data_IF_824642957907
#
_entry.id   IF_824642957907
#
_cell.length_a   1.000
_cell.length_b   1.000
_cell.length_c   1.000
_cell.angle_alpha   90.00
_cell.angle_beta   90.00
_cell.angle_gamma   90.00
#
_symmetry.space_group_name_H-M   'P 1'
#
loop_
_entity.id
_entity.type
_entity.pdbx_description
1 polymer ?
#
# COMPACT_ATOMS: atom_id res chain seq x y z
N UNK A 1 -7.62 -14.96 14.85
CA UNK A 1 -7.43 -15.41 13.32
C UNK A 1 -7.18 -14.21 12.36
N UNK A 2 -6.31 -13.80 11.56
CA UNK A 2 -6.72 -12.70 10.49
C UNK A 2 -7.87 -12.13 9.82
N UNK A 3 -8.32 -10.88 9.57
CA UNK A 3 -9.35 -10.79 9.61
C UNK A 3 -9.41 -9.83 7.99
N UNK A 4 -10.09 -9.82 7.15
CA UNK A 4 -9.98 -8.86 5.85
C UNK A 4 -11.38 -7.98 6.08
N UNK A 5 -10.83 -6.61 6.47
CA UNK A 5 -11.85 -5.36 6.52
C UNK A 5 -12.01 -4.31 5.38
N UNK A 6 -12.89 -3.80 5.01
CA UNK A 6 -12.66 -2.80 3.96
C UNK A 6 -13.54 -1.59 4.92
N UNK A 7 -13.14 -0.49 3.94
CA UNK A 7 -13.48 1.03 4.63
C UNK A 7 -14.20 1.49 3.47
N UNK A 8 -15.36 2.04 3.45
CA UNK A 8 -15.77 3.09 2.69
C UNK A 8 -15.84 4.69 2.95
N UNK A 9 -15.88 5.17 2.17
CA UNK A 9 -16.17 6.84 2.12
C UNK A 9 -16.36 7.69 0.88
N UNK A 10 -16.89 9.00 1.19
CA UNK A 10 -17.16 9.61 0.10
C UNK A 10 -16.23 10.58 -0.58
N UNK A 11 -15.83 9.85 -1.49
CA UNK A 11 -14.71 10.76 -2.32
C UNK A 11 -14.81 11.17 -3.46
N UNK A 12 -15.02 12.32 -3.88
CA UNK A 12 -14.80 13.34 -4.95
C UNK A 12 -16.90 13.49 -4.97
N UNK A 13 -17.82 13.45 -4.06
CA UNK A 13 -19.29 13.34 -4.07
C UNK A 13 -19.92 12.37 -4.48
N UNK A 14 -18.72 10.79 -4.41
CA UNK A 14 -19.68 9.78 -4.98
C UNK A 14 -18.81 8.59 -3.45
N UNK A 15 -20.00 7.35 -3.07
CA UNK A 15 -19.63 6.96 -2.12
C UNK A 15 -19.34 5.65 -2.37
N UNK A 16 -18.01 5.32 -2.21
CA UNK A 16 -17.48 3.96 -2.72
C UNK A 16 -16.29 3.51 -1.47
N UNK A 17 -15.85 2.28 -2.26
CA UNK A 17 -14.49 1.86 -1.13
C UNK A 17 -13.25 2.72 -1.03
N UNK A 18 -12.88 2.73 0.16
CA UNK A 18 -11.74 3.74 0.29
C UNK A 18 -10.48 2.81 0.13
N UNK A 19 -10.52 2.06 0.65
CA UNK A 19 -9.64 0.55 1.08
C UNK A 19 -10.14 -0.51 1.53
N UNK A 20 -9.18 -1.38 1.58
CA UNK A 20 -9.28 -2.92 2.22
C UNK A 20 -8.22 -3.16 3.07
N UNK A 21 -8.33 -4.07 3.91
CA UNK A 21 -6.64 -4.83 4.15
C UNK A 21 -7.35 -6.06 5.03
N UNK A 22 -6.33 -6.58 5.27
CA UNK A 22 -6.39 -7.87 5.91
C UNK A 22 -5.33 -8.11 7.07
N UNK A 23 -5.89 -7.64 8.57
CA UNK A 23 -5.37 -7.46 9.98
C UNK A 23 -4.86 -8.12 10.39
N UNK A 24 -3.84 -8.30 10.78
CA UNK A 24 -3.06 -9.22 12.12
C UNK A 24 -3.45 -8.62 13.37
N UNK A 25 -4.25 -9.26 14.06
CA UNK A 25 -4.76 -8.98 15.75
C UNK A 25 -3.63 -9.63 16.58
N UNK A 26 -2.69 -10.13 16.41
CA UNK A 26 -1.35 -10.74 17.37
C UNK A 26 -0.07 -9.32 17.02
N UNK A 27 -0.25 -9.46 15.73
CA UNK A 27 1.11 -8.41 15.20
C UNK A 27 1.14 -7.17 15.09
N UNK A 28 -0.63 -6.79 15.17
CA UNK A 28 -0.86 -5.31 15.28
C UNK A 28 -0.53 -4.37 14.03
N UNK A 29 -0.58 -5.24 13.07
CA UNK A 29 -0.01 -4.42 11.66
C UNK A 29 -1.13 -5.36 10.48
N UNK A 30 -1.34 -4.43 9.45
CA UNK A 30 -2.09 -5.49 8.75
C UNK A 30 -0.85 -5.52 7.44
N UNK A 31 -1.35 -6.92 6.75
CA UNK A 31 -0.23 -7.71 6.00
C UNK A 31 -0.42 -7.01 5.01
N UNK A 32 -1.41 -6.48 4.21
CA UNK A 32 -1.36 -5.92 3.10
C UNK A 32 -2.90 -4.94 3.36
N UNK A 33 -2.26 -3.48 2.61
CA UNK A 33 -3.54 -2.58 2.37
C UNK A 33 -3.89 -2.18 0.79
N UNK A 34 -5.00 -2.85 0.26
CA UNK A 34 -5.51 -2.77 -1.28
C UNK A 34 -6.39 -1.65 -1.39
N UNK A 35 -6.24 -0.89 -2.34
CA UNK A 35 -6.83 0.49 -2.83
C UNK A 35 -6.73 0.25 -4.63
N UNK A 36 -7.67 1.02 -5.16
CA UNK A 36 -7.55 1.88 -6.27
C UNK A 36 -7.18 3.28 -5.98
N UNK A 37 -6.28 3.85 -7.13
CA UNK A 37 -5.73 4.91 -7.23
C UNK A 37 -5.77 5.72 -8.56
N UNK A 38 -6.48 7.06 -8.79
CA UNK A 38 -6.66 7.82 -10.20
C UNK A 38 -6.75 9.15 -9.64
N UNK A 39 -6.55 9.93 -10.36
CA UNK A 39 -7.20 11.54 -10.03
C UNK A 39 -8.26 11.80 -9.59
N UNK A 40 -9.50 11.40 -9.58
CA UNK A 40 -10.48 11.79 -8.97
C UNK A 40 -10.33 10.77 -7.63
N UNK A 41 -9.89 10.16 -7.60
CA UNK A 41 -9.80 9.22 -5.67
C UNK A 41 -8.57 9.98 -5.39
N UNK A 42 -7.63 10.17 -5.80
CA UNK A 42 -6.89 11.48 -5.07
C UNK A 42 -7.49 12.78 -4.39
N UNK A 43 -8.45 13.39 -5.14
CA UNK A 43 -9.42 14.46 -4.88
C UNK A 43 -8.60 15.84 -4.87
N UNK A 44 -9.60 16.44 -3.90
CA UNK A 44 -9.06 17.63 -3.61
C UNK A 44 -8.99 18.04 -1.86
N UNK A 45 -8.46 18.95 -1.16
CA UNK A 45 -8.24 18.87 0.27
C UNK A 45 -6.57 18.68 0.75
N UNK A 46 -6.97 18.55 2.14
CA UNK A 46 -5.54 18.64 2.84
C UNK A 46 -5.04 17.51 3.62
N UNK A 47 -4.35 17.21 4.36
CA UNK A 47 -3.73 16.25 5.15
C UNK A 47 -4.26 16.63 6.30
N UNK A 48 -5.38 14.95 7.33
CA UNK A 48 -5.94 15.85 8.24
C UNK A 48 -5.35 15.41 9.56
N UNK A 49 -4.37 14.83 9.75
CA UNK A 49 -3.20 14.55 11.07
C UNK A 49 -4.49 13.95 12.38
N UNK A 50 -5.08 13.27 11.39
CA UNK A 50 -6.19 13.04 12.89
C UNK A 50 -6.43 11.72 13.18
N UNK A 51 -5.03 10.96 13.92
CA UNK A 51 -4.64 10.11 14.47
C UNK A 51 -6.03 9.67 15.32
N UNK A 52 -5.97 7.63 14.97
CA UNK A 52 -6.97 7.84 15.66
C UNK A 52 -7.76 6.66 15.56
N UNK A 53 -8.32 5.05 16.66
CA UNK A 53 -8.57 4.01 16.04
C UNK A 53 -9.77 4.01 15.32
N UNK A 54 -9.26 2.17 14.46
CA UNK A 54 -10.29 2.28 13.58
C UNK A 54 -11.39 1.65 14.55
N UNK A 55 -12.72 1.99 14.19
CA UNK A 55 -14.01 2.18 14.53
C UNK A 55 -14.16 1.07 14.48
N UNK A 56 -14.23 -0.15 13.75
CA UNK A 56 -14.32 -1.66 13.16
C UNK A 56 -13.41 -2.39 13.77
N UNK A 57 -12.30 -2.39 14.88
CA UNK A 57 -11.43 -3.00 15.71
C UNK A 57 -12.11 -2.75 17.11
N UNK A 58 -11.77 -3.78 17.77
CA UNK A 58 -12.07 -3.49 19.25
C UNK A 58 -10.41 -3.31 19.99
N UNK A 59 -10.91 -2.05 20.57
CA UNK A 59 -9.18 -1.49 20.87
C UNK A 59 -8.38 -2.46 21.19
N UNK A 60 -8.56 -3.69 22.42
CA UNK A 60 -7.31 -4.38 22.61
C UNK A 60 -6.98 -5.28 21.28
N UNK A 61 -7.19 -5.40 19.86
CA UNK A 61 -7.07 -6.09 18.90
C UNK A 61 -5.96 -4.92 17.87
N UNK A 62 -6.35 -3.71 18.42
CA UNK A 62 -5.55 -2.76 17.28
C UNK A 62 -4.46 -1.61 18.24
N UNK A 63 -3.15 -1.40 17.97
CA UNK A 63 -2.54 -0.42 18.42
C UNK A 63 -3.18 1.28 18.24
N UNK A 64 -2.83 1.43 19.42
CA UNK A 64 -3.23 2.58 19.77
C UNK A 64 -2.29 3.70 19.66
N UNK A 65 -2.13 4.59 18.58
CA UNK A 65 -1.09 5.27 18.00
C UNK A 65 -1.62 6.86 17.80
N UNK A 66 -2.36 7.43 18.63
CA UNK A 66 -2.38 8.41 18.97
C UNK A 66 -1.01 9.49 18.57
N UNK A 67 -0.18 9.05 19.14
CA UNK A 67 1.16 9.93 19.04
C UNK A 67 2.38 8.44 18.78
N UNK A 68 3.83 9.12 18.39
CA UNK A 68 4.18 8.43 18.10
C UNK A 68 4.60 7.05 18.89
N UNK A 69 5.42 6.29 18.35
CA UNK A 69 5.49 4.72 19.14
C UNK A 69 6.62 5.23 20.24
N UNK A 70 6.62 4.18 20.89
CA UNK A 70 7.90 4.55 22.01
C UNK A 70 8.88 4.43 21.68
N UNK A 71 9.55 5.65 22.06
CA UNK A 71 11.58 5.18 22.30
C UNK A 71 11.81 6.45 20.95
N UNK A 72 11.00 6.31 19.76
CA UNK A 72 11.40 7.33 18.80
C UNK A 72 12.12 6.69 17.82
N UNK A 73 12.53 5.41 18.16
CA UNK A 73 13.35 4.67 17.01
C UNK A 73 11.91 4.48 15.44
N UNK A 74 10.88 4.66 15.31
CA UNK A 74 10.32 4.06 14.30
C UNK A 74 9.08 5.23 14.15
N UNK A 75 9.00 5.59 12.53
CA UNK A 75 7.82 6.38 12.51
C UNK A 75 6.82 5.42 12.49
N UNK A 76 5.38 6.41 12.36
CA UNK A 76 4.21 6.10 12.02
C UNK A 76 4.08 5.59 10.14
N UNK A 77 4.34 4.49 10.05
CA UNK A 77 4.28 4.53 8.36
C UNK A 77 2.89 4.32 7.99
N UNK A 78 2.33 5.42 6.64
CA UNK A 78 1.44 4.55 6.40
C UNK A 78 1.28 3.77 5.09
N UNK A 79 0.46 2.40 5.01
CA UNK A 79 0.68 1.64 3.95
C UNK A 79 -0.53 2.29 2.83
N UNK A 80 -1.54 2.88 3.26
CA UNK A 80 -2.13 3.47 2.32
C UNK A 80 -1.93 5.21 2.72
N UNK A 81 -1.45 5.62 1.75
CA UNK A 81 -0.66 7.49 1.63
C UNK A 81 -1.73 7.82 2.35
N UNK A 82 -1.42 8.95 3.00
CA UNK A 82 -2.76 10.16 3.08
C UNK A 82 -2.52 10.87 2.41
N UNK A 83 -1.96 11.05 0.81
CA UNK A 83 -1.57 12.33 -0.58
C UNK A 83 -2.31 11.28 -1.40
N UNK A 84 -2.59 10.10 -1.15
CA UNK A 84 -3.52 8.85 -1.80
C UNK A 84 -5.12 9.70 -1.80
N UNK A 85 -5.55 10.44 -0.56
CA UNK A 85 -6.50 10.26 -0.20
C UNK A 85 -6.69 11.74 0.25
N UNK A 86 -7.21 12.83 -0.64
CA UNK A 86 -7.55 14.02 -0.03
C UNK A 86 -9.13 14.72 0.08
N UNK A 87 -10.14 13.97 0.33
CA UNK A 87 -11.53 14.30 1.06
C UNK A 87 -11.13 13.73 1.92
N UNK A 88 -11.93 14.55 2.57
CA UNK A 88 -11.79 14.35 4.39
C UNK A 88 -12.52 13.29 5.14
N UNK A 89 -13.43 12.74 4.74
CA UNK A 89 -13.74 11.08 4.76
C UNK A 89 -12.77 10.24 4.97
N UNK A 90 -11.99 10.01 3.52
CA UNK A 90 -11.34 9.00 3.51
C UNK A 90 -9.71 9.30 3.75
N UNK A 91 -9.24 10.66 3.67
CA UNK A 91 -8.06 10.76 4.62
C UNK A 91 -8.16 10.79 6.30
N UNK A 92 -9.27 11.07 6.78
CA UNK A 92 -9.34 10.67 8.13
C UNK A 92 -8.97 9.03 8.27
N UNK A 93 -9.90 8.10 7.47
CA UNK A 93 -9.26 6.67 7.63
C UNK A 93 -7.90 6.20 7.17
N UNK A 94 -6.91 7.00 6.31
CA UNK A 94 -5.62 6.92 6.61
C UNK A 94 -4.96 6.63 7.69
N UNK A 95 -5.11 7.77 8.68
CA UNK A 95 -4.84 8.10 9.73
C UNK A 95 -5.03 6.61 11.26
N UNK A 96 -6.41 5.50 10.76
CA UNK A 96 -6.31 5.05 11.71
C UNK A 96 -5.06 3.98 11.59
N UNK A 97 -4.77 3.67 13.01
CA UNK A 97 -3.55 2.40 13.35
C UNK A 97 -3.58 1.25 12.76
N UNK A 98 -4.90 1.03 12.45
CA UNK A 98 -4.86 -0.34 11.63
C UNK A 98 -3.72 -0.02 10.05
N UNK A 99 -4.26 1.03 9.95
CA UNK A 99 -3.03 1.35 7.85
C UNK A 99 -1.71 1.90 8.93
N UNK A 100 -0.88 1.54 10.08
CA UNK A 100 -0.11 2.18 10.31
C UNK A 100 0.97 1.10 10.35
N UNK A 101 1.96 1.33 9.94
CA UNK A 101 3.25 0.15 10.77
C UNK A 101 4.88 1.13 11.04
N UNK A 102 5.25 0.41 11.99
CA UNK A 102 6.67 1.11 12.82
C UNK A 102 7.19 0.80 11.66
N UNK A 103 8.17 2.07 10.73
CA UNK A 103 8.67 2.18 10.22
C UNK A 103 10.13 3.04 10.47
N UNK A 104 11.03 2.56 9.94
CA UNK A 104 12.47 3.73 9.89
C UNK A 104 12.42 4.50 8.86
N UNK A 105 12.72 5.73 9.73
CA UNK A 105 12.68 7.18 8.89
C UNK A 105 13.65 7.25 7.75
N UNK A 106 14.75 6.24 7.81
CA UNK A 106 15.64 6.22 6.77
C UNK A 106 14.75 6.12 5.38
N UNK A 107 13.75 5.08 5.57
CA UNK A 107 13.19 4.25 4.80
C UNK A 107 12.17 4.92 4.62
N UNK A 108 10.84 5.88 5.31
CA UNK A 108 9.66 6.26 5.05
C UNK A 108 9.84 7.45 4.63
N UNK A 109 10.72 8.46 5.38
CA UNK A 109 11.13 9.85 4.41
C UNK A 109 11.75 9.92 3.18
N UNK A 110 12.46 8.92 2.71
CA UNK A 110 13.13 8.62 1.21
C UNK A 110 12.73 8.21 1.01
N UNK A 111 13.45 7.19 0.35
CA UNK A 111 13.09 6.30 -1.33
C UNK A 111 11.24 5.56 -1.45
N UNK A 112 11.07 5.84 -0.22
CA UNK A 112 9.79 4.67 -0.32
C UNK A 112 8.45 6.11 -0.23
N UNK A 113 8.76 7.25 0.35
CA UNK A 113 8.33 8.42 -0.22
C UNK A 113 8.11 8.84 -1.68
N UNK A 114 9.56 8.75 -2.21
CA UNK A 114 9.62 8.79 -3.98
C UNK A 114 8.62 7.67 -4.57
N UNK A 115 9.08 6.42 -4.03
CA UNK A 115 7.67 5.04 -4.78
C UNK A 115 6.32 6.27 -4.55
N UNK A 116 6.01 6.18 -3.32
CA UNK A 116 4.64 6.93 -3.38
C UNK A 116 4.08 7.75 -3.84
N UNK A 117 5.10 8.70 -4.55
CA UNK A 117 4.69 10.14 -5.52
C UNK A 117 5.22 9.40 -6.73
N UNK A 118 6.10 8.70 -7.23
CA UNK A 118 5.84 8.40 -8.14
C UNK A 118 4.50 7.12 -8.93
N UNK A 119 4.44 6.51 -7.50
CA UNK A 119 2.67 5.43 -7.92
C UNK A 119 1.78 6.67 -8.18
N UNK A 120 1.70 7.87 -7.99
CA UNK A 120 0.62 8.66 -7.22
C UNK A 120 0.83 9.32 -8.81
N UNK A 121 2.08 9.42 -9.56
CA UNK A 121 2.00 10.15 -11.26
C UNK A 121 1.85 9.35 -12.01
N UNK A 122 2.18 8.10 -11.67
CA UNK A 122 1.53 6.91 -12.68
C UNK A 122 0.09 6.98 -12.77
N UNK A 123 -0.67 6.58 -11.29
CA UNK A 123 -1.91 6.57 -11.37
C UNK A 123 -2.74 7.72 -12.09
N UNK A 124 -2.32 8.91 -12.35
CA UNK A 124 -3.03 10.11 -13.02
C UNK A 124 -2.96 10.18 -14.53
N UNK A 125 -1.74 9.24 -15.02
CA UNK A 125 -1.96 8.55 -16.28
C UNK A 125 -3.00 7.68 -17.01
N UNK A 126 -3.52 7.16 -16.04
CA UNK A 126 -4.29 5.49 -15.72
C UNK A 126 -5.51 5.73 -15.60
N UNK A 127 -6.81 5.23 -15.76
CA UNK A 127 -8.29 5.38 -15.94
C UNK A 127 -8.24 4.72 -14.61
N UNK A 128 -7.38 3.22 -14.08
CA UNK A 128 -7.24 3.23 -12.25
C UNK A 128 -6.06 2.28 -11.89
N UNK A 129 -5.33 2.53 -11.07
CA UNK A 129 -4.13 2.11 -10.76
C UNK A 129 -4.61 1.16 -9.51
N UNK A 130 -4.73 -0.12 -9.57
CA UNK A 130 -4.82 -1.00 -8.36
C UNK A 130 -4.10 -1.69 -7.80
N UNK A 131 -3.74 -0.31 -6.37
CA UNK A 131 -2.31 -0.93 -5.59
C UNK A 131 -2.68 -1.67 -4.00
N UNK A 132 -1.48 -2.67 -4.09
CA UNK A 132 -1.47 -3.61 -3.14
C UNK A 132 -0.20 -2.64 -2.04
N UNK A 133 -0.42 -2.35 -0.95
CA UNK A 133 0.65 -1.53 0.01
C UNK A 133 0.80 -3.02 1.39
N UNK A 134 2.04 -3.49 1.34
CA UNK A 134 2.08 -4.86 1.98
C UNK A 134 3.42 -4.75 2.96
N UNK A 135 3.44 -5.52 3.94
CA UNK A 135 4.37 -5.58 4.87
C UNK A 135 5.07 -6.78 4.92
N UNK A 136 5.99 -7.26 5.00
CA UNK A 136 6.98 -9.06 5.91
C UNK A 136 7.21 -8.55 6.92
N UNK A 137 6.14 -9.51 8.32
CA UNK A 137 6.58 -9.70 9.38
C UNK A 137 6.86 -11.37 9.55
N UNK A 138 7.03 -12.35 8.66
CA UNK A 138 7.62 -13.33 9.08
C UNK A 138 9.36 -13.21 9.14
N UNK A 139 9.72 -14.06 10.75
CA UNK A 139 11.13 -13.96 10.82
C UNK A 139 11.59 -12.97 11.98
N UNK A 140 10.43 -12.11 11.76
CA UNK A 140 11.15 -10.62 12.46
C UNK A 140 10.84 -11.48 13.95
N UNK A 141 12.04 -10.36 14.65
CA UNK A 141 11.88 -10.48 16.05
C UNK A 141 12.38 -9.24 16.91
N UNK A 142 11.95 -8.22 16.04
CA UNK A 142 11.86 -6.68 16.50
C UNK A 142 10.39 -6.55 16.94
N UNK A 143 10.35 -5.75 17.86
CA UNK A 143 8.68 -5.13 18.48
C UNK A 143 8.96 -3.59 18.93
N UNK A 144 8.19 -2.80 19.19
CA UNK A 144 8.04 -1.35 19.33
C UNK A 144 6.46 -1.50 20.09
N UNK A 145 6.46 -0.60 21.12
CA UNK A 145 5.20 -0.21 21.93
C UNK A 145 4.62 0.51 21.43
N UNK A 146 3.47 0.13 21.27
CA UNK A 146 2.11 1.01 20.90
C UNK A 146 2.03 2.17 22.20
N UNK A 147 1.09 3.74 22.26
CA UNK A 147 0.67 4.08 23.57
C UNK A 147 0.65 3.49 24.41
N UNK A 148 0.11 2.25 24.73
CA UNK A 148 -0.97 1.74 25.91
C UNK A 148 -0.13 0.27 26.21
N UNK A 149 1.79 0.13 25.60
CA UNK A 149 2.48 -0.63 25.85
C UNK A 149 2.41 -2.14 25.08
N UNK A 150 1.60 -1.95 24.18
CA UNK A 150 1.18 -3.51 23.52
C UNK A 150 2.37 -3.28 22.42
N UNK A 151 2.77 -4.46 22.25
CA UNK A 151 3.94 -4.80 21.25
C UNK A 151 3.21 -5.02 19.71
N UNK A 152 3.68 -3.79 19.16
CA UNK A 152 3.51 -4.00 17.77
C UNK A 152 4.95 -4.78 16.89
N UNK A 153 4.61 -5.56 16.21
CA UNK A 153 5.83 -6.18 15.15
C UNK A 153 6.57 -5.46 14.44
N UNK A 154 7.85 -5.18 14.08
CA UNK A 154 8.66 -4.86 12.93
C UNK A 154 8.60 -5.19 12.11
N UNK A 155 7.87 -5.08 10.65
CA UNK A 155 8.38 -5.84 9.58
C UNK A 155 9.74 -5.54 9.02
N UNK A 156 10.34 -7.08 8.24
CA UNK A 156 11.31 -6.91 8.27
C UNK A 156 11.80 -6.19 6.68
N UNK A 157 10.69 -6.10 5.90
CA UNK A 157 10.76 -5.21 4.53
C UNK A 157 8.94 -5.14 4.07
N UNK A 158 9.09 -4.21 3.44
CA UNK A 158 7.80 -3.65 2.30
C UNK A 158 7.80 -3.66 1.21
N UNK A 159 6.79 -3.37 0.94
CA UNK A 159 6.37 -4.05 -1.06
C UNK A 159 4.88 -3.33 -1.37
N UNK A 160 4.94 -2.88 -2.56
CA UNK A 160 3.90 -2.50 -3.45
C UNK A 160 3.73 -3.13 -4.50
N UNK A 161 2.28 -3.95 -5.00
CA UNK A 161 2.43 -4.22 -6.63
C UNK A 161 1.42 -3.85 -6.73
N UNK A 162 1.39 -3.20 -7.78
CA UNK A 162 0.31 -2.24 -8.75
C UNK A 162 0.10 -3.06 -9.92
N UNK A 163 -1.31 -2.86 -10.01
CA UNK A 163 -1.73 -3.00 -11.54
C UNK A 163 -2.48 -1.83 -12.43
N UNK A 164 -2.06 -1.42 -13.56
CA UNK A 164 -2.09 -0.29 -14.06
C UNK A 164 -3.70 -0.72 -15.11
N UNK A 165 -4.34 0.03 -15.30
CA UNK A 165 -5.57 0.08 -16.27
C UNK A 165 -5.79 1.23 -17.19
N UNK A 166 -5.91 0.94 -18.46
CA UNK A 166 -6.39 2.51 -19.66
C UNK A 166 -7.07 1.60 -20.34
N UNK A 167 -8.26 2.06 -21.23
CA UNK A 167 -8.85 1.95 -21.86
C UNK A 167 -8.41 2.20 -23.40
N UNK A 168 -8.56 1.36 -24.64
CA UNK A 168 -8.31 2.12 -26.03
C UNK A 168 -6.77 2.85 -25.49
N UNK A 169 -6.05 2.40 -24.85
CA UNK A 169 -4.51 2.84 -24.77
C UNK A 169 -3.44 2.53 -25.78
N UNK A 170 -2.43 3.45 -26.08
CA UNK A 170 -1.07 2.48 -26.44
C UNK A 170 -0.13 1.71 -25.66
N UNK A 171 -0.58 1.94 -24.59
CA UNK A 171 -0.11 0.85 -23.11
C UNK A 171 -0.71 -0.44 -22.85
N UNK A 172 -0.12 -1.72 -22.48
CA UNK A 172 -0.84 -2.83 -22.84
C UNK A 172 -1.36 -3.28 -23.98
N UNK A 173 -0.94 -2.95 -25.00
CA UNK A 173 -1.89 -3.12 -26.04
C UNK A 173 -2.31 -4.55 -26.24
N UNK A 174 -1.01 -5.76 -25.62
CA UNK A 174 -1.71 -6.91 -26.34
C UNK A 174 -1.82 -8.00 -25.11
N UNK A 175 -2.51 -7.09 -23.84
CA UNK A 175 -3.06 -7.20 -22.26
C UNK A 175 -3.95 -6.25 -22.33
N UNK A 176 -5.03 -6.22 -23.14
CA UNK A 176 -6.07 -5.49 -23.39
C UNK A 176 -6.03 -4.10 -22.16
N UNK A 177 -5.01 -3.67 -22.62
CA UNK A 177 -4.84 -2.23 -21.46
C UNK A 177 -4.82 -2.19 -19.91
N UNK A 178 -4.20 -3.50 -19.41
CA UNK A 178 -3.68 -3.75 -18.12
C UNK A 178 -1.89 -4.26 -18.11
N UNK A 179 -1.03 -3.53 -17.47
CA UNK A 179 0.40 -3.51 -17.15
C UNK A 179 0.55 -3.40 -15.50
N UNK A 180 1.50 -4.49 -15.23
CA UNK A 180 1.91 -4.75 -14.14
C UNK A 180 3.53 -4.05 -13.52
N UNK A 181 3.72 -3.92 -12.58
CA UNK A 181 5.20 -3.95 -12.37
C UNK A 181 5.35 -4.05 -10.24
N UNK A 182 5.80 -4.66 -9.67
CA UNK A 182 6.06 -4.82 -8.39
C UNK A 182 7.45 -3.84 -7.37
N UNK A 183 7.36 -3.68 -6.71
CA UNK A 183 8.59 -3.47 -6.02
C UNK A 183 8.80 -4.07 -4.32
N UNK A 184 9.95 -3.91 -3.87
CA UNK A 184 10.42 -4.77 -2.49
C UNK A 184 11.62 -4.07 -1.65
N UNK A 185 11.47 -3.74 -0.77
CA UNK A 185 12.43 -3.03 0.07
C UNK A 185 12.70 -3.41 1.39
N UNK A 186 14.28 -4.18 1.33
CA UNK A 186 13.98 -4.19 2.79
C UNK A 186 13.95 -3.01 3.76
N UNK A 187 13.69 -3.57 5.28
CA UNK A 187 13.24 -2.03 6.13
C UNK A 187 14.71 -1.51 6.52
N UNK A 188 15.53 -0.81 5.86
CA UNK A 188 16.63 -0.32 5.67
C UNK A 188 16.54 1.34 4.70
N UNK A 189 17.79 1.95 5.19
CA UNK A 189 17.51 3.14 4.00
C UNK A 189 18.40 2.71 2.77
N UNK A 190 17.98 3.71 1.79
CA UNK A 190 18.38 3.21 0.55
C UNK A 190 18.78 4.72 -0.16
N UNK A 191 19.24 5.05 -1.08
CA UNK A 191 19.83 6.26 -1.84
C UNK A 191 18.51 6.77 -2.56
N UNK A 192 17.93 7.96 -1.96
CA UNK A 192 16.79 8.60 -2.01
C UNK A 192 16.95 8.93 -3.87
N UNK A 193 16.83 8.08 -4.62
CA UNK A 193 17.27 8.75 -6.18
C UNK A 193 16.36 7.94 -7.55
N UNK A 194 15.42 8.31 -8.29
CA UNK A 194 14.85 7.24 -9.13
C UNK A 194 15.39 5.57 -9.59
N UNK A 195 16.21 6.22 -10.08
CA UNK A 195 17.44 5.08 -10.28
C UNK A 195 17.77 3.60 -9.21
N UNK A 196 17.67 4.45 -8.19
CA UNK A 196 18.00 2.98 -6.81
C UNK A 196 16.27 2.69 -6.65
N UNK A 197 15.54 3.33 -6.63
CA UNK A 197 14.25 2.66 -6.37
C UNK A 197 13.68 2.02 -7.66
N UNK A 198 13.92 2.27 -8.86
CA UNK A 198 13.73 1.27 -10.33
C UNK A 198 14.30 0.13 -10.37
N UNK A 199 15.66 0.05 -9.55
CA UNK A 199 16.48 -1.16 -9.14
C UNK A 199 15.65 -2.24 -8.10
N UNK A 200 14.48 -2.14 -7.45
CA UNK A 200 13.94 -2.95 -6.71
C UNK A 200 12.47 -2.63 -7.26
N UNK A 201 12.61 -2.84 -8.71
CA UNK A 201 11.36 -3.10 -9.35
C UNK A 201 11.72 -4.62 -9.58
N UNK A 202 10.28 -5.15 -9.89
CA UNK A 202 10.77 -6.89 -10.25
C UNK A 202 9.03 -7.12 -10.96
N UNK A 203 8.60 -8.37 -11.68
CA UNK A 203 7.31 -8.51 -11.84
C UNK A 203 6.58 -8.99 -10.40
N UNK A 204 5.43 -8.72 -11.10
CA UNK A 204 4.36 -9.69 -9.93
C UNK A 204 4.59 -10.68 -9.63
N UNK A 205 4.87 -11.57 -10.33
CA UNK A 205 5.01 -12.97 -10.37
C UNK A 205 6.13 -13.13 -9.19
N UNK A 206 7.21 -12.18 -9.31
CA UNK A 206 8.59 -12.63 -8.81
C UNK A 206 8.33 -12.01 -7.25
N UNK A 207 7.48 -10.59 -6.48
CA UNK A 207 7.14 -10.53 -5.93
C UNK A 207 5.73 -11.44 -5.11
N UNK A 208 5.41 -12.03 -5.96
CA UNK A 208 3.98 -13.41 -5.19
C UNK A 208 5.02 -14.67 -4.94
N UNK A 209 5.96 -14.94 -5.37
CA UNK A 209 7.23 -15.98 -4.94
C UNK A 209 7.82 -15.62 -3.71
N UNK A 210 7.91 -14.16 -3.56
CA UNK A 210 9.38 -13.68 -2.45
C UNK A 210 8.11 -13.75 -0.72
N UNK A 211 7.04 -12.61 -1.50
CA UNK A 211 6.07 -12.52 -0.34
C UNK A 211 5.02 -13.41 -0.15
N UNK A 212 5.08 -14.71 -0.57
CA UNK A 212 3.57 -15.87 -0.59
C UNK A 212 2.35 -15.23 -0.73
N UNK A 213 2.07 -14.11 -1.30
CA UNK A 213 0.53 -13.34 -1.23
C UNK A 213 0.21 -13.38 -2.91
N UNK A 214 -0.94 -14.15 -3.43
CA UNK A 214 -1.33 -13.90 -4.76
C UNK A 214 -1.83 -12.64 -4.95
N UNK A 215 -1.43 -11.90 -5.74
CA UNK A 215 -2.12 -10.54 -6.10
C UNK A 215 -3.14 -10.52 -7.35
N UNK A 216 -4.26 -9.51 -6.88
CA UNK A 216 -5.08 -9.45 -8.13
C UNK A 216 -5.39 -10.97 -8.66
N UNK A 217 -6.32 -11.88 -8.23
CA UNK A 217 -6.59 -12.70 -8.45
C UNK A 217 -7.97 -13.14 -9.33
N UNK A 218 -8.61 -11.69 -9.34
CA UNK A 218 -9.67 -11.75 -10.18
C UNK A 218 -9.50 -11.02 -12.14
N UNK A 219 -8.08 -11.42 -12.20
CA UNK A 219 -7.44 -10.46 -13.15
C UNK A 219 -7.36 -11.66 -13.97
N UNK A 220 -7.33 -13.11 -14.20
CA UNK A 220 -7.61 -14.41 -14.76
C UNK A 220 -9.18 -14.19 -15.88
N UNK A 221 -9.76 -14.49 -14.48
CA UNK A 221 -11.23 -13.85 -14.85
C UNK A 221 -11.75 -12.61 -15.54
N UNK A 222 -11.26 -11.76 -15.73
CA UNK A 222 -11.49 -10.25 -16.69
C UNK A 222 -10.66 -10.47 -17.62
N UNK A 223 -9.02 -11.36 -18.17
CA UNK A 223 -8.80 -10.70 -19.34
C UNK A 223 -8.42 -12.33 -20.06
N UNK A 224 -8.53 -13.23 -19.03
CA UNK A 224 -8.06 -14.60 -19.33
C UNK A 224 -6.56 -15.03 -18.66
N UNK A 225 -6.60 -16.45 -18.38
CA UNK A 225 -5.26 -16.93 -17.91
C UNK A 225 -3.96 -16.28 -18.12
N UNK A 226 -3.76 -16.66 -19.94
CA UNK A 226 -2.97 -16.72 -20.60
C UNK A 226 -2.33 -15.10 -20.45
N UNK A 227 -3.20 -14.11 -20.96
CA UNK A 227 -3.02 -12.59 -21.12
C UNK A 227 -2.54 -12.43 -18.90
N UNK A 228 -3.37 -12.51 -18.05
CA UNK A 228 -3.04 -12.35 -16.89
C UNK A 228 -1.61 -13.10 -16.32
N UNK A 229 -0.95 -13.93 -16.62
CA UNK A 229 -0.21 -14.45 -16.68
C UNK A 229 1.22 -13.80 -17.46
N UNK A 230 0.75 -12.83 -18.68
CA UNK A 230 2.09 -11.86 -19.66
C UNK A 230 1.79 -10.60 -18.86
N UNK A 231 0.91 -10.54 -18.09
CA UNK A 231 0.72 -9.22 -17.29
C UNK A 231 1.65 -9.35 -16.32
N UNK A 232 1.56 -10.30 -15.44
CA UNK A 232 2.23 -10.59 -13.89
C UNK A 232 3.64 -10.97 -14.00
N UNK A 233 4.60 -11.44 -15.61
CA UNK A 233 5.17 -12.02 -15.69
C UNK A 233 6.17 -10.82 -16.43
N UNK A 234 5.56 -10.04 -16.79
CA UNK A 234 6.47 -8.90 -17.70
C UNK A 234 6.57 -7.51 -17.49
N UNK A 235 7.04 -6.47 -17.49
CA UNK A 235 7.28 -4.92 -16.88
C UNK A 235 7.17 -4.05 -17.91
N UNK A 236 6.18 -3.71 -18.30
CA UNK A 236 5.46 -2.70 -19.72
C UNK A 236 6.57 -1.39 -19.70
N UNK A 237 6.92 -0.64 -21.00
CA UNK A 237 8.04 -0.26 -21.06
C UNK A 237 6.70 1.40 -19.89
N UNK A 238 5.53 1.40 -20.15
CA UNK A 238 4.68 2.61 -19.40
C UNK A 238 5.43 2.68 -18.10
N UNK A 239 6.14 1.99 -17.63
CA UNK A 239 6.78 2.08 -16.16
C UNK A 239 7.63 2.97 -15.79
N UNK A 240 8.75 3.01 -17.06
CA UNK A 240 10.32 3.35 -17.30
C UNK A 240 9.76 5.06 -17.59
#
# INVERSE_FOLDING_TARGET
GLYFITHSATIGGKYGRNYSFYWDPKALVAHWVAYPLNRGLISTGSRTDLWDLNPKVPRQYQPVLLRGYSGGTFQRGHQLPSADRYSYEANVQTFYGTNITPQRGALNENIWATLETTVRDWSKNLDTLYVVTGCVIEGSTEFVNDNEGKKVTVPTGYYKALLGYKQNASIGGSTKGFVGIAFYFDHKGYSNDYTTMMKQSMTISALEKKVGVDFFVNLPAKIGADLAQKVETSIDPFWK
#
